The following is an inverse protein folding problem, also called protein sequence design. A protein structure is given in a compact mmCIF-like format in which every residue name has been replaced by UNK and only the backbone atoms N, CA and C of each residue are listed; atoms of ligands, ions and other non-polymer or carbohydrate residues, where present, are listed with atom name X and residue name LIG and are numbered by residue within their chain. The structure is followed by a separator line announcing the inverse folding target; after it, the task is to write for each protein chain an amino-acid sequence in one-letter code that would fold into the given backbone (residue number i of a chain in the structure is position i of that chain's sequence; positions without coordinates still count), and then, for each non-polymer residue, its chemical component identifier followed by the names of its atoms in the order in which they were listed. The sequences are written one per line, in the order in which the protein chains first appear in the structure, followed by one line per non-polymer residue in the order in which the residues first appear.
data_IF_060498857429
#
_entry.id   IF_060498857429
#
_cell.length_a   1.000
_cell.length_b   1.000
_cell.length_c   1.000
_cell.angle_alpha   90.00
_cell.angle_beta   90.00
_cell.angle_gamma   90.00
#
_symmetry.space_group_name_H-M   'P 1'
#
loop_
_entity.id
_entity.type
_entity.pdbx_description
1 polymer ?
#
# COMPACT_ATOMS: atom_id res chain seq x y z
N UNK A 1 -7.49 -4.56 12.12
CA UNK A 1 -5.93 -4.57 12.64
C UNK A 1 -5.46 -3.90 13.46
N UNK A 2 -4.28 -3.52 13.77
CA UNK A 2 -3.53 -2.26 14.28
C UNK A 2 -3.58 -1.18 13.08
N UNK A 3 -3.76 -0.17 13.56
CA UNK A 3 -2.91 0.80 12.50
C UNK A 3 -1.43 1.38 12.54
N UNK A 4 -0.65 0.00 12.37
CA UNK A 4 0.88 0.26 12.86
C UNK A 4 1.67 -0.61 11.11
N UNK A 5 2.18 -0.30 10.36
CA UNK A 5 2.99 -0.46 9.36
C UNK A 5 3.73 -2.22 9.43
N UNK A 6 3.73 -2.51 10.54
CA UNK A 6 4.09 -3.58 10.65
C UNK A 6 3.10 -5.06 10.57
N UNK A 7 2.19 -4.19 10.98
CA UNK A 7 0.89 -5.77 10.72
C UNK A 7 0.29 -5.17 9.32
N UNK A 8 0.37 -4.18 8.89
CA UNK A 8 -0.11 -3.89 7.37
C UNK A 8 1.01 -5.03 6.47
N UNK A 9 2.38 -5.16 6.71
CA UNK A 9 3.21 -5.81 6.39
C UNK A 9 2.88 -7.46 6.69
N UNK A 10 2.39 -7.51 7.15
CA UNK A 10 2.75 -8.81 7.63
C UNK A 10 0.83 -9.37 7.32
N UNK A 11 -0.25 -8.97 7.44
CA UNK A 11 -1.49 -9.17 7.06
C UNK A 11 -1.90 -9.06 5.55
N UNK A 12 -1.41 -8.39 4.63
CA UNK A 12 -1.60 -7.57 3.23
C UNK A 12 -0.57 -7.54 2.74
N UNK A 13 0.65 -6.75 2.91
CA UNK A 13 1.40 -6.67 2.06
C UNK A 13 2.12 -8.02 1.62
N UNK A 14 2.79 -8.90 2.46
CA UNK A 14 3.18 -10.32 2.17
C UNK A 14 2.13 -10.81 1.89
N UNK A 15 1.19 -11.02 2.42
CA UNK A 15 0.16 -12.56 1.97
C UNK A 15 -0.23 -12.35 0.85
N UNK A 16 -0.54 -11.11 0.39
CA UNK A 16 -1.25 -10.82 -0.63
C UNK A 16 -0.84 -9.68 -2.44
N UNK A 17 0.17 -9.34 -1.75
CA UNK A 17 0.79 -8.27 -2.55
C UNK A 17 2.19 -8.41 -3.18
N UNK A 18 3.01 -9.19 -2.09
CA UNK A 18 4.12 -9.59 -2.53
C UNK A 18 4.51 -10.87 -2.58
N UNK A 19 3.21 -11.67 -2.78
CA UNK A 19 3.27 -13.36 -3.60
C UNK A 19 3.56 -13.22 -4.90
N UNK A 20 4.02 -14.25 -4.97
CA UNK A 20 4.47 -15.04 -6.45
C UNK A 20 4.09 -13.96 -7.60
N UNK A 21 4.78 -13.06 -8.33
CA UNK A 21 4.37 -12.91 -9.49
C UNK A 21 3.84 -11.17 -9.62
N UNK A 22 3.69 -10.57 -8.69
CA UNK A 22 3.42 -9.04 -9.05
C UNK A 22 4.22 -8.01 -8.32
N UNK A 23 4.05 -8.02 -6.92
CA UNK A 23 4.82 -6.59 -6.20
C UNK A 23 6.47 -7.40 -5.43
N UNK A 24 6.70 -8.49 -5.89
CA UNK A 24 7.84 -9.44 -5.69
C UNK A 24 8.91 -8.84 -6.20
N UNK A 25 10.11 -8.89 -5.74
CA UNK A 25 11.48 -8.55 -6.34
C UNK A 25 10.97 -7.47 -7.37
N UNK A 26 11.78 -7.14 -8.44
CA UNK A 26 11.69 -6.01 -9.43
C UNK A 26 10.63 -6.34 -10.52
N UNK A 27 9.80 -8.00 -10.19
CA UNK A 27 8.65 -8.12 -11.56
C UNK A 27 7.92 -7.02 -11.75
N UNK A 28 7.02 -5.83 -10.73
CA UNK A 28 6.73 -5.03 -10.93
C UNK A 28 6.46 -3.86 -9.62
N UNK A 29 7.32 -2.73 -10.14
CA UNK A 29 7.25 -1.80 -8.71
C UNK A 29 5.95 -1.12 -8.34
N UNK A 30 5.67 -0.71 -7.22
CA UNK A 30 7.34 -1.16 -6.08
C UNK A 30 7.53 -2.40 -5.37
N UNK A 31 8.49 -2.61 -4.94
CA UNK A 31 8.83 -3.97 -4.11
C UNK A 31 7.99 -3.80 -2.88
N UNK A 32 7.22 -4.80 -2.26
CA UNK A 32 6.47 -4.83 -1.03
C UNK A 32 6.70 -5.84 -0.27
N UNK A 33 8.15 -6.76 -0.71
CA UNK A 33 8.51 -7.55 0.33
C UNK A 33 9.10 -6.59 1.67
N UNK A 34 8.76 -7.63 2.53
CA UNK A 34 9.38 -7.58 3.92
C UNK A 34 10.47 -7.07 3.82
N UNK A 35 11.23 -5.36 4.15
CA UNK A 35 12.27 -4.93 5.06
C UNK A 35 12.55 -3.94 3.90
N UNK A 36 11.89 -4.23 2.65
CA UNK A 36 11.80 -3.19 1.31
C UNK A 36 10.57 -2.42 1.32
N UNK A 37 9.77 -3.10 1.53
CA UNK A 37 8.30 -2.18 1.24
C UNK A 37 7.84 -0.68 1.86
N UNK A 38 8.50 -0.22 2.99
CA UNK A 38 8.21 0.89 3.89
C UNK A 38 9.19 1.97 2.69
N UNK A 39 10.22 1.44 2.87
CA UNK A 39 10.99 2.64 1.78
C UNK A 39 10.82 2.98 0.59
N UNK A 40 9.75 1.98 -0.03
CA UNK A 40 9.61 1.69 -1.72
C UNK A 40 8.32 2.45 -1.88
N UNK A 41 7.41 2.85 -0.56
CA UNK A 41 6.09 3.28 -0.60
C UNK A 41 6.17 4.79 -0.21
N UNK A 42 6.62 4.71 1.09
CA UNK A 42 6.53 6.07 2.29
C UNK A 42 7.15 7.32 1.43
N UNK A 43 6.36 8.63 1.04
CA UNK A 43 7.51 9.78 -0.02
C UNK A 43 7.57 9.21 -1.14
N UNK A 44 7.85 8.26 -1.52
CA UNK A 44 7.73 7.63 -3.11
C UNK A 44 7.16 7.98 -4.09
N UNK A 45 7.58 9.13 -4.88
CA UNK A 45 6.49 9.24 -6.10
C UNK A 45 6.02 8.19 -6.63
N UNK A 46 4.67 8.22 -7.47
CA UNK A 46 4.34 6.75 -8.46
C UNK A 46 4.86 7.09 -9.71
N UNK A 47 5.07 6.06 -10.58
CA UNK A 47 5.45 6.53 -11.96
C UNK A 47 5.32 7.75 -12.91
N UNK A 48 3.82 8.25 -12.39
CA UNK A 48 3.77 9.41 -13.60
C UNK A 48 4.20 10.54 -12.78
N UNK A 49 4.51 10.79 -11.45
CA UNK A 49 5.11 11.80 -10.59
C UNK A 49 4.01 12.74 -10.25
N UNK A 50 3.28 12.47 -10.52
CA UNK A 50 1.93 13.41 -9.92
C UNK A 50 1.41 13.63 -8.59
N UNK A 51 1.25 12.12 -7.70
CA UNK A 51 1.04 11.54 -6.33
C UNK A 51 2.50 10.86 -5.92
N UNK A 52 2.70 11.15 -4.56
CA UNK A 52 3.02 9.84 -3.38
C UNK A 52 2.25 8.48 -3.75
N UNK A 53 3.13 7.30 -4.02
CA UNK A 53 2.90 6.26 -3.45
C UNK A 53 1.66 6.24 -1.78
N UNK A 54 2.68 6.50 -0.95
CA UNK A 54 2.08 6.88 0.52
C UNK A 54 2.56 8.38 0.67
N UNK A 55 1.53 9.26 0.53
CA UNK A 55 1.60 10.71 1.16
C UNK A 55 1.30 10.91 2.72
N UNK A 56 2.35 10.81 4.13
CA UNK A 56 2.33 10.79 5.66
C UNK A 56 1.09 11.84 5.50
N UNK A 57 0.13 11.40 6.49
CA UNK A 57 -0.91 12.31 6.69
C UNK A 57 -2.33 12.60 5.98
N UNK A 58 -1.79 12.30 4.58
CA UNK A 58 -3.06 12.19 3.58
C UNK A 58 -3.46 11.11 2.40
N UNK A 59 -4.13 10.38 3.57
CA UNK A 59 -4.76 8.79 2.51
C UNK A 59 -5.24 9.39 1.35
N UNK A 60 -6.38 10.44 1.19
CA UNK A 60 -6.98 10.83 -0.01
C UNK A 60 -6.19 11.41 -1.10
N UNK A 61 -5.27 11.52 -0.66
CA UNK A 61 -4.12 11.91 -1.63
C UNK A 61 -2.78 10.65 -2.26
N UNK A 62 -2.83 9.85 -1.47
CA UNK A 62 -2.12 8.66 -1.35
C UNK A 62 -2.72 7.59 -2.92
N UNK A 63 -1.60 7.47 -3.57
CA UNK A 63 -1.91 6.84 -4.81
C UNK A 63 -2.20 5.03 -4.07
N UNK A 64 -1.38 4.89 -2.70
CA UNK A 64 -1.36 3.62 -3.09
C UNK A 64 -3.16 3.26 -2.23
N UNK A 65 -3.95 4.65 -1.54
CA UNK A 65 -4.82 4.05 -1.01
C UNK A 65 -6.57 4.29 -2.03
N UNK A 66 -5.68 4.98 -3.14
CA UNK A 66 -6.68 5.06 -4.20
C UNK A 66 -6.23 3.59 -5.09
N UNK A 67 -5.19 2.90 -5.28
CA UNK A 67 -4.93 1.14 -5.82
C UNK A 67 -5.90 0.61 -5.14
N UNK A 68 -5.78 0.65 -4.08
CA UNK A 68 -6.64 -0.44 -2.96
C UNK A 68 -8.22 -0.05 -3.43
N UNK A 69 -9.02 0.88 -3.54
CA UNK A 69 -9.93 1.15 -3.89
C UNK A 69 -10.63 1.21 -5.20
N UNK A 70 -9.74 1.38 -6.38
CA UNK A 70 -9.93 1.42 -7.69
C UNK A 70 -10.55 2.58 -7.75
N UNK A 71 -10.31 3.50 -6.98
CA UNK A 71 -10.67 5.20 -7.39
C UNK A 71 -9.78 5.99 -8.18
N UNK A 72 -10.31 6.21 -9.60
CA UNK A 72 -9.78 6.80 -10.61
C UNK A 72 -8.42 6.14 -11.14
N UNK A 73 -8.07 4.85 -10.65
CA UNK A 73 -6.96 4.02 -10.89
C UNK A 73 -7.10 2.23 -11.18
N UNK A 74 -6.88 1.45 -11.63
CA UNK A 74 -6.70 0.30 -11.77
C UNK A 74 -7.03 -0.42 -9.82
N UNK A 75 -7.71 -1.22 -9.92
CA UNK A 75 -8.03 -1.91 -8.05
C UNK A 75 -6.88 -2.91 -8.23
N UNK A 76 -6.10 -2.84 -6.84
CA UNK A 76 -5.75 -3.83 -6.61
C UNK A 76 -6.19 -4.60 -5.17
N UNK A 77 -5.84 -5.88 -5.13
CA UNK A 77 -5.08 -6.76 -5.63
C UNK A 77 -6.18 -6.97 -7.31
N UNK A 78 -5.22 -7.17 -8.35
CA UNK A 78 -5.89 -7.44 -9.79
C UNK A 78 -6.48 -8.70 -9.52
N UNK A 79 -7.47 -9.14 -10.43
CA UNK A 79 -8.56 -9.82 -10.28
C UNK A 79 -9.24 -11.38 -9.01
N UNK A 80 -8.59 -10.71 -8.06
CA UNK A 80 -9.50 -10.83 -7.05
C UNK A 80 -9.76 -10.07 -6.49
N UNK A 81 -10.37 -10.29 -4.98
CA UNK A 81 -11.00 -9.84 -4.10
C UNK A 81 -10.63 -8.67 -3.57
N UNK A 82 -11.62 -7.61 -3.26
CA UNK A 82 -11.43 -6.45 -2.83
C UNK A 82 -10.93 -6.70 -1.32
N UNK A 83 -9.83 -6.27 -0.75
CA UNK A 83 -9.22 -6.06 0.65
C UNK A 83 -10.70 -5.36 1.54
N UNK A 84 -10.83 -5.97 2.34
CA UNK A 84 -12.36 -6.13 3.51
C UNK A 84 -12.20 -4.52 4.16
N UNK A 85 -13.33 -3.93 4.73
CA UNK A 85 -13.27 -3.00 5.11
C UNK A 85 -12.62 -2.23 5.91
N UNK A 86 -12.66 -3.17 7.54
CA UNK A 86 -11.69 -2.93 8.41
C UNK A 86 -9.82 -2.97 8.19
N UNK A 87 -9.63 -3.45 7.24
CA UNK A 87 -8.27 -3.08 6.44
C UNK A 87 -7.81 -2.18 6.03
N UNK A 88 -8.57 -2.07 4.98
CA UNK A 88 -9.08 -0.64 4.23
C UNK A 88 -9.02 0.77 5.41
N UNK A 89 -9.84 0.59 6.26
CA UNK A 89 -9.76 1.88 7.29
C UNK A 89 -8.55 1.92 8.87
N UNK A 90 -8.06 0.38 8.74
CA UNK A 90 -6.59 0.50 9.26
C UNK A 90 -5.43 1.10 8.39
N UNK A 91 -5.39 0.95 7.88
CA UNK A 91 -4.28 1.41 6.52
C UNK A 91 -4.90 2.88 6.28
N UNK A 92 -5.74 3.56 5.91
CA UNK A 92 -6.15 5.20 6.14
C UNK A 92 -5.92 5.35 7.54
N UNK A 93 -6.22 4.75 8.35
CA UNK A 93 -5.72 5.66 10.08
C UNK A 93 -3.83 5.36 10.01
N UNK A 94 -3.69 4.38 9.53
CA UNK A 94 -2.10 4.50 9.63
C UNK A 94 -1.56 5.32 8.85
N UNK A 95 -1.74 5.82 7.20
CA UNK A 95 -1.77 6.95 6.03
C UNK A 95 -1.84 8.46 7.09
N UNK A 96 -2.92 8.32 7.56
CA UNK A 96 -3.13 9.63 7.77
C UNK A 96 -3.00 9.77 9.67
N UNK A 97 -1.96 9.01 10.14
CA UNK A 97 -1.46 9.16 11.21
C UNK A 97 0.11 9.86 11.16
N UNK A 98 0.31 9.72 9.81
CA UNK A 98 1.66 10.13 9.74
C UNK A 98 2.39 8.68 8.94
N UNK A 99 2.20 7.86 8.79
CA UNK A 99 2.38 6.86 8.36
C UNK A 99 4.14 6.07 8.49
N UNK A 100 4.19 5.63 10.08
CA UNK A 100 4.75 5.79 10.66
C UNK A 100 5.82 4.27 10.37
N UNK A 101 7.08 3.78 10.70
CA UNK A 101 7.14 2.46 9.90
C UNK A 101 7.39 1.71 11.69
N UNK A 102 6.22 1.36 12.42
CA UNK A 102 5.83 0.97 13.75
C UNK A 102 5.03 -0.59 13.69
#
# INVERSE_FOLDING_TARGET
MKASFKEIQDKVLTPTCATSGCHQANFYSPNLEEGKSYDNLVGVDNLSGNLQLVEPGNSANSYFYKKLLGDGTTLMPSGGDKLNKAILDSIRVWIDNGAENN
#
